data_IF_958160449606
#
_entry.id   IF_958160449606
#
_cell.length_a   1.000
_cell.length_b   1.000
_cell.length_c   1.000
_cell.angle_alpha   90.00
_cell.angle_beta   90.00
_cell.angle_gamma   90.00
#
_symmetry.space_group_name_H-M   'P 1'
#
loop_
_entity.id
_entity.type
_entity.pdbx_description
1 polymer ?
#
# COMPACT_ATOMS: atom_id res chain seq x y z
N UNK A 1 -18.73 8.97 -2.95
CA UNK A 1 -19.23 8.25 -1.99
C UNK A 1 -17.98 7.41 -1.69
N UNK A 2 -17.25 7.12 -0.34
CA UNK A 2 -16.16 6.88 0.06
C UNK A 2 -16.33 5.38 -0.29
N UNK A 3 -15.50 4.73 -1.00
CA UNK A 3 -14.91 2.96 -1.22
C UNK A 3 -14.27 2.77 0.34
N UNK A 4 -14.91 2.85 1.10
CA UNK A 4 -14.19 2.00 2.48
C UNK A 4 -14.51 0.96 2.37
N UNK A 5 -13.47 0.49 3.35
CA UNK A 5 -13.78 -1.02 3.61
C UNK A 5 -14.83 -1.43 4.41
N UNK A 6 -15.87 -2.10 4.34
CA UNK A 6 -16.90 -3.10 5.13
C UNK A 6 -16.46 -3.97 6.09
N UNK A 7 -15.38 -4.44 6.19
CA UNK A 7 -14.65 -5.03 7.04
C UNK A 7 -12.76 -4.86 6.78
N UNK A 8 -11.76 -5.40 7.42
CA UNK A 8 -10.62 -5.63 7.69
C UNK A 8 -10.18 -6.12 5.37
N UNK A 9 -9.31 -5.48 5.02
CA UNK A 9 -8.98 -5.65 3.52
C UNK A 9 -8.45 -6.54 3.18
N UNK A 10 -8.93 -7.36 2.07
CA UNK A 10 -8.58 -8.86 1.86
C UNK A 10 -9.16 -8.91 0.64
N UNK A 11 -8.34 -10.47 0.13
CA UNK A 11 -8.55 -10.80 -1.35
C UNK A 11 -7.22 -10.78 -2.14
N UNK A 12 -7.78 -10.25 -3.74
CA UNK A 12 -6.46 -10.65 -4.61
C UNK A 12 -6.33 -9.30 -4.85
N UNK A 13 -5.45 -8.26 -5.18
CA UNK A 13 -5.56 -6.69 -5.10
C UNK A 13 -4.72 -6.78 -6.83
N UNK A 14 -4.79 -6.52 -7.86
CA UNK A 14 -4.43 -5.94 -8.90
C UNK A 14 -3.09 -5.15 -9.37
N UNK A 15 -1.92 -5.26 -9.15
CA UNK A 15 -1.09 -4.05 -9.03
C UNK A 15 -0.95 -3.37 -10.34
N UNK A 16 -1.11 -1.85 -10.14
CA UNK A 16 -0.92 -1.34 -11.73
C UNK A 16 0.41 -1.33 -12.23
N UNK A 17 0.82 -1.33 -13.27
CA UNK A 17 2.13 -1.13 -13.90
C UNK A 17 2.51 0.12 -14.47
N UNK A 18 3.23 0.28 -14.43
CA UNK A 18 3.90 1.78 -15.26
C UNK A 18 3.89 1.28 -17.01
N UNK A 19 3.05 1.85 -17.50
CA UNK A 19 3.65 1.95 -19.42
C UNK A 19 4.46 2.70 -19.33
N UNK A 20 5.85 2.20 -20.13
CA UNK A 20 6.84 3.44 -20.33
C UNK A 20 7.03 3.41 -21.95
N UNK A 21 7.22 4.17 -22.47
CA UNK A 21 7.45 4.58 -24.06
C UNK A 21 9.09 4.30 -24.40
N UNK A 22 9.17 3.96 -25.85
CA UNK A 22 10.32 4.13 -25.85
C UNK A 22 11.44 5.80 -25.75
N UNK A 23 10.38 6.65 -25.93
CA UNK A 23 11.50 7.87 -25.09
C UNK A 23 11.27 7.97 -23.52
N UNK A 24 11.27 6.67 -22.89
CA UNK A 24 11.05 7.18 -20.77
C UNK A 24 10.13 8.32 -20.55
N UNK A 25 8.61 8.24 -21.15
CA UNK A 25 7.88 8.42 -20.82
C UNK A 25 6.71 7.94 -20.25
N UNK A 26 6.02 7.91 -19.66
CA UNK A 26 4.66 7.43 -19.19
C UNK A 26 3.57 7.45 -20.22
N UNK A 27 3.38 5.81 -20.44
CA UNK A 27 2.22 5.88 -21.91
C UNK A 27 1.02 5.77 -20.77
N UNK A 28 -0.23 7.26 -20.90
CA UNK A 28 -1.46 7.52 -20.43
C UNK A 28 -2.26 6.55 -21.08
N UNK A 29 -2.13 6.27 -22.49
CA UNK A 29 -3.24 5.50 -23.02
C UNK A 29 -2.86 4.29 -22.76
N UNK A 30 -1.96 3.34 -22.73
CA UNK A 30 -1.96 2.10 -22.22
C UNK A 30 -2.04 1.88 -20.78
N UNK A 31 -1.84 2.70 -20.42
CA UNK A 31 -2.21 2.94 -18.96
C UNK A 31 -3.54 2.84 -18.88
N UNK A 32 -4.46 4.21 -18.85
CA UNK A 32 -5.88 3.80 -18.89
C UNK A 32 -6.47 2.72 -19.42
N UNK A 33 -5.82 1.79 -20.97
CA UNK A 33 -6.62 0.18 -20.76
C UNK A 33 -6.48 -0.55 -20.12
N UNK A 34 -4.93 -0.16 -19.59
CA UNK A 34 -4.41 -1.72 -18.69
C UNK A 34 -5.56 -0.94 -17.19
N UNK A 35 -5.60 0.08 -16.40
CA UNK A 35 -7.17 0.26 -15.49
C UNK A 35 -8.67 -0.06 -15.98
N UNK A 36 -8.96 -0.12 -17.20
CA UNK A 36 -9.95 -0.44 -17.85
C UNK A 36 -10.24 -2.20 -17.84
N UNK A 37 -9.05 -3.19 -17.99
CA UNK A 37 -8.94 -4.04 -17.65
C UNK A 37 -8.56 -4.61 -16.27
N UNK A 38 -8.44 -3.95 -15.20
CA UNK A 38 -7.98 -4.60 -14.44
C UNK A 38 -9.33 -3.95 -13.21
N UNK A 39 -9.97 -3.10 -13.57
CA UNK A 39 -11.48 -2.95 -12.91
C UNK A 39 -12.72 -3.37 -13.54
N UNK A 40 -12.23 -3.99 -14.42
CA UNK A 40 -13.49 -5.83 -15.04
C UNK A 40 -12.28 -6.68 -14.37
N UNK A 41 -12.18 -7.08 -13.97
CA UNK A 41 -11.62 -8.60 -13.81
C UNK A 41 -11.93 -9.26 -12.67
N UNK A 42 -12.59 -8.31 -11.90
CA UNK A 42 -13.12 -9.22 -10.50
C UNK A 42 -12.29 -9.33 -9.60
N UNK A 43 -11.33 -8.62 -9.55
CA UNK A 43 -10.56 -8.26 -8.19
C UNK A 43 -11.32 -7.94 -6.76
N UNK A 44 -10.41 -7.81 -6.05
CA UNK A 44 -10.79 -6.94 -4.75
C UNK A 44 -10.69 -5.96 -4.64
N UNK A 45 -9.87 -4.99 -5.27
CA UNK A 45 -9.15 -4.01 -5.25
C UNK A 45 -8.00 -3.71 -5.82
N UNK A 46 -7.28 -2.45 -6.43
CA UNK A 46 -6.46 -2.37 -7.16
C UNK A 46 -4.71 -1.33 -6.47
N UNK A 47 -4.02 -1.61 -6.83
CA UNK A 47 -2.91 -0.46 -6.04
C UNK A 47 -1.88 0.13 -7.38
N UNK A 48 -1.64 1.36 -7.01
CA UNK A 48 -0.50 2.20 -7.77
C UNK A 48 0.60 2.23 -6.77
N UNK A 49 1.43 3.05 -7.54
CA UNK A 49 2.49 3.09 -7.10
C UNK A 49 3.32 2.33 -5.75
N UNK A 50 3.37 1.21 -6.23
CA UNK A 50 4.17 0.26 -5.64
C UNK A 50 5.54 -0.30 -5.88
N UNK A 51 5.98 -1.28 -5.61
CA UNK A 51 7.66 -1.60 -6.63
C UNK A 51 7.62 -1.76 -7.80
N UNK A 52 6.35 -2.54 -8.66
CA UNK A 52 6.06 -2.69 -9.87
C UNK A 52 5.34 -1.66 -10.74
N UNK A 53 4.89 -0.94 -10.01
CA UNK A 53 4.31 0.60 -10.37
C UNK A 53 5.74 1.65 -10.93
N UNK A 54 7.28 1.23 -10.35
CA UNK A 54 8.12 2.35 -10.24
C UNK A 54 7.86 3.25 -9.73
N UNK A 55 7.41 3.30 -8.32
CA UNK A 55 7.07 4.77 -7.62
C UNK A 55 8.01 5.31 -7.28
N UNK A 56 9.06 4.97 -7.63
CA UNK A 56 10.43 5.76 -7.52
C UNK A 56 10.99 6.60 -8.42
N UNK A 57 10.47 6.31 -9.92
CA UNK A 57 10.82 6.67 -10.70
C UNK A 57 9.66 7.30 -11.70
N UNK A 58 8.97 8.50 -10.53
CA UNK A 58 8.13 9.46 -11.51
C UNK A 58 8.63 10.84 -10.50
N UNK A 59 8.30 11.96 -11.23
CA UNK A 59 8.34 13.09 -10.95
C UNK A 59 6.85 13.63 -10.15
N UNK A 60 6.48 14.34 -9.40
CA UNK A 60 5.18 14.65 -8.22
C UNK A 60 4.36 14.99 -9.56
N UNK A 61 4.11 15.83 -10.84
CA UNK A 61 3.44 15.90 -11.74
C UNK A 61 3.06 14.71 -12.11
N UNK A 62 3.99 13.54 -12.61
CA UNK A 62 3.34 12.35 -12.94
C UNK A 62 2.70 11.02 -11.85
N UNK A 63 3.25 11.57 -10.70
CA UNK A 63 2.34 10.85 -9.21
C UNK A 63 0.96 11.42 -9.39
N UNK A 64 0.56 12.75 -9.77
CA UNK A 64 -0.42 13.46 -9.65
C UNK A 64 -1.66 13.06 -10.46
N UNK A 65 -1.05 13.04 -11.73
CA UNK A 65 -1.80 12.36 -12.65
C UNK A 65 -2.08 11.21 -12.66
N UNK A 66 -1.26 10.44 -12.80
CA UNK A 66 -1.45 9.13 -11.98
C UNK A 66 -2.86 8.72 -11.18
N UNK A 67 -2.24 9.37 -9.93
CA UNK A 67 -3.55 9.07 -8.90
C UNK A 67 -5.07 9.75 -9.20
N UNK A 68 -4.42 10.96 -9.87
CA UNK A 68 -6.08 11.02 -10.46
C UNK A 68 -6.48 10.46 -11.34
N UNK A 69 -5.85 9.37 -12.30
CA UNK A 69 -6.46 8.62 -13.41
C UNK A 69 -7.01 7.29 -12.84
N UNK A 70 -6.09 6.61 -11.56
CA UNK A 70 -6.64 5.39 -11.21
C UNK A 70 -8.18 5.71 -9.87
N UNK A 71 -8.18 6.88 -9.50
CA UNK A 71 -9.20 7.53 -9.00
C UNK A 71 -10.67 7.78 -9.59
N UNK A 72 -10.33 8.41 -10.77
CA UNK A 72 -11.48 8.34 -11.46
C UNK A 72 -12.14 6.74 -12.18
N UNK A 73 -10.83 6.07 -12.97
CA UNK A 73 -11.29 4.47 -13.24
C UNK A 73 -11.79 3.92 -11.93
N UNK A 74 -11.04 3.94 -11.10
CA UNK A 74 -11.52 2.91 -9.53
C UNK A 74 -13.03 2.98 -9.38
N UNK A 75 -13.30 4.74 -8.99
CA UNK A 75 -14.53 4.40 -8.93
C UNK A 75 -15.66 4.59 -10.14
N UNK A 76 -15.47 5.16 -10.65
CA UNK A 76 -16.18 4.23 -12.29
C UNK A 76 -17.21 3.03 -12.20
N UNK A 77 -15.88 2.03 -11.98
CA UNK A 77 -16.00 0.83 -11.59
C UNK A 77 -16.80 0.29 -10.04
N UNK A 78 -16.82 1.41 -9.28
CA UNK A 78 -16.81 0.94 -7.65
C UNK A 78 -16.10 0.03 -7.24
N UNK A 79 -14.89 0.01 -7.52
CA UNK A 79 -13.78 -0.28 -7.19
C UNK A 79 -12.78 -0.21 -6.34
N UNK A 80 -12.68 -0.88 -5.33
CA UNK A 80 -11.36 -0.28 -4.12
C UNK A 80 -9.75 0.03 -4.45
N UNK A 81 -9.41 0.85 -4.17
CA UNK A 81 -8.04 1.28 -4.52
C UNK A 81 -7.56 1.75 -3.31
N UNK A 82 -6.10 1.59 -3.69
CA UNK A 82 -4.88 1.84 -2.81
C UNK A 82 -3.80 2.72 -3.25
N UNK A 83 -3.28 3.78 -2.90
CA UNK A 83 -2.42 4.45 -3.39
C UNK A 83 -0.62 4.58 -2.90
N UNK A 84 0.09 4.03 -3.38
CA UNK A 84 1.57 4.41 -2.40
C UNK A 84 1.91 5.21 -2.69
N UNK A 85 2.74 6.03 -1.16
CA UNK A 85 2.86 7.26 -1.02
C UNK A 85 4.17 7.24 -0.85
N UNK A 86 4.77 6.40 -0.65
CA UNK A 86 6.41 5.93 -0.62
C UNK A 86 7.13 7.10 -1.52
N UNK A 87 8.50 6.90 -0.70
CA UNK A 87 9.74 8.32 -1.30
C UNK A 87 10.81 8.08 -0.65
N UNK A 88 11.55 7.96 -0.71
CA UNK A 88 13.16 8.05 -0.35
C UNK A 88 13.46 9.48 0.84
N UNK A 89 12.55 10.42 0.66
CA UNK A 89 12.52 11.58 1.33
C UNK A 89 11.05 11.40 2.20
N UNK A 90 10.86 11.22 3.64
CA UNK A 90 9.93 11.27 4.17
C UNK A 90 8.99 12.15 4.55
N UNK A 91 9.68 13.43 4.34
CA UNK A 91 8.33 14.64 3.93
C UNK A 91 7.86 14.74 2.37
N UNK A 92 8.35 14.14 1.60
CA UNK A 92 7.26 14.17 0.49
C UNK A 92 6.43 12.81 0.42
N UNK A 93 6.52 11.70 1.59
CA UNK A 93 5.71 10.81 1.65
C UNK A 93 4.43 11.41 2.52
N UNK A 94 4.88 12.16 3.50
CA UNK A 94 3.89 12.64 4.45
C UNK A 94 2.91 13.79 3.35
N UNK A 95 3.39 14.75 2.41
CA UNK A 95 3.00 15.72 1.78
C UNK A 95 2.26 14.85 0.78
N UNK A 96 2.55 13.84 0.21
CA UNK A 96 1.64 12.74 -0.86
C UNK A 96 0.25 12.66 0.11
N UNK A 97 0.83 11.73 0.63
CA UNK A 97 -0.43 11.82 2.19
C UNK A 97 -1.44 12.97 2.63
N UNK A 98 -1.30 13.45 2.41
CA UNK A 98 -2.49 14.88 3.00
C UNK A 98 -2.62 15.39 1.82
N UNK A 99 -1.85 15.21 0.33
CA UNK A 99 -2.97 15.24 -0.71
C UNK A 99 -4.08 14.14 -1.11
N UNK A 100 -3.76 13.27 -0.69
CA UNK A 100 -4.84 12.08 -0.92
C UNK A 100 -6.05 12.10 -0.05
N UNK A 101 -6.22 13.30 0.76
CA UNK A 101 -7.23 13.22 1.67
C UNK A 101 -8.83 13.75 0.52
N UNK A 102 -8.26 14.85 -0.62
CA UNK A 102 -9.26 15.51 -1.75
C UNK A 102 -9.36 14.00 -1.94
N UNK A 103 -8.49 13.14 -2.73
CA UNK A 103 -8.82 11.64 -3.40
C UNK A 103 -9.32 10.28 -2.77
N UNK A 104 -9.60 10.71 -1.46
CA UNK A 104 -9.94 9.62 -0.65
C UNK A 104 -9.94 8.05 -1.01
N UNK A 105 -8.88 7.43 -1.56
CA UNK A 105 -8.57 6.46 -1.73
C UNK A 105 -8.96 5.49 -0.13
N UNK A 106 -9.17 3.89 -0.95
CA UNK A 106 -9.66 3.12 0.16
C UNK A 106 -8.90 2.42 1.21
N UNK A 107 -7.14 2.71 0.89
CA UNK A 107 -5.97 3.27 1.98
C UNK A 107 -5.25 3.83 1.04
N UNK A 108 -4.19 3.80 1.73
CA UNK A 108 -2.73 4.65 1.31
C UNK A 108 -1.69 3.65 2.24
N UNK A 109 -0.44 2.75 0.72
CA UNK A 109 0.20 2.31 1.59
C UNK A 109 1.32 3.14 1.31
N UNK A 110 2.46 2.93 2.05
CA UNK A 110 3.70 3.00 2.68
C UNK A 110 4.86 2.12 3.14
N UNK A 111 6.13 2.56 2.35
CA UNK A 111 7.41 1.74 2.64
C UNK A 111 7.79 2.93 4.08
N UNK A 112 8.70 2.22 4.92
CA UNK A 112 9.76 2.97 5.58
C UNK A 112 10.79 3.76 4.76
N UNK A 113 11.46 5.05 5.11
CA UNK A 113 12.46 5.60 4.29
C UNK A 113 13.61 4.73 4.51
N UNK A 114 13.83 4.72 3.05
CA UNK A 114 14.82 3.39 2.79
C UNK A 114 15.70 3.75 2.24
N UNK A 115 16.34 5.26 2.53
CA UNK A 115 17.72 5.69 1.89
C UNK A 115 18.52 5.14 3.04
N UNK A 116 18.00 5.60 4.35
CA UNK A 116 18.53 5.06 5.57
C UNK A 116 18.35 4.03 6.48
N UNK A 117 18.64 3.46 7.09
CA UNK A 117 17.67 2.43 8.36
C UNK A 117 17.60 3.59 9.20
N UNK A 118 16.21 3.77 9.63
CA UNK A 118 15.53 4.44 10.49
C UNK A 118 16.18 4.34 12.19
N UNK A 119 16.57 4.38 13.08
CA UNK A 119 16.81 4.19 14.56
C UNK A 119 14.61 4.23 15.21
N UNK A 120 15.05 3.41 16.19
CA UNK A 120 13.30 3.48 16.75
C UNK A 120 12.81 4.91 17.09
N UNK A 121 13.17 5.99 17.40
CA UNK A 121 12.66 7.52 17.69
C UNK A 121 12.59 7.90 16.47
N UNK A 122 13.31 7.59 15.68
CA UNK A 122 12.87 8.39 13.97
C UNK A 122 11.67 7.33 13.49
N UNK A 123 11.62 6.27 13.65
CA UNK A 123 10.61 5.84 13.14
C UNK A 123 9.22 5.97 13.42
N UNK A 124 8.98 5.78 14.94
CA UNK A 124 8.46 6.20 15.75
C UNK A 124 7.37 7.90 15.61
N UNK A 125 8.66 8.80 15.16
CA UNK A 125 8.26 10.18 14.79
C UNK A 125 7.56 9.88 13.49
N UNK A 126 8.20 9.07 12.17
CA UNK A 126 7.63 8.74 10.82
C UNK A 126 5.90 8.24 10.93
N UNK A 127 5.81 7.79 11.54
CA UNK A 127 4.53 7.02 11.89
C UNK A 127 3.67 7.83 12.41
N UNK A 128 4.18 8.87 13.69
CA UNK A 128 2.92 8.91 13.96
C UNK A 128 2.67 10.90 13.66
N UNK A 129 3.66 11.33 12.20
CA UNK A 129 3.53 11.93 11.51
C UNK A 129 2.69 11.13 10.22
N UNK A 130 2.62 9.95 9.87
CA UNK A 130 1.68 8.97 9.06
C UNK A 130 0.38 9.22 9.34
N UNK A 131 0.12 9.00 10.55
CA UNK A 131 -0.96 9.24 11.12
C UNK A 131 -1.73 10.37 11.46
N UNK A 132 -1.36 11.33 12.29
CA UNK A 132 -1.25 13.00 11.72
C UNK A 132 -1.70 13.43 10.00
N UNK A 133 -1.09 13.05 9.42
CA UNK A 133 -1.53 13.10 7.60
C UNK A 133 -2.78 12.46 7.17
N UNK A 134 -2.88 11.40 7.97
CA UNK A 134 -3.54 10.26 6.81
C UNK A 134 -4.66 11.02 7.47
N UNK A 135 -5.42 11.51 8.28
CA UNK A 135 -7.07 12.11 8.50
C UNK A 135 -7.69 10.45 8.47
N UNK A 136 -8.19 10.37 8.17
CA UNK A 136 -9.69 8.98 8.08
C UNK A 136 -8.93 8.12 6.74
N UNK A 137 -7.76 8.39 6.30
CA UNK A 137 -7.79 7.41 5.50
C UNK A 137 -6.58 5.81 5.59
N UNK A 138 -6.98 5.18 6.21
CA UNK A 138 -6.63 3.43 6.24
C UNK A 138 -5.34 3.49 5.88
N UNK A 139 -4.28 2.78 6.71
CA UNK A 139 -2.78 2.60 6.23
C UNK A 139 -2.03 1.68 6.24
N UNK A 140 -1.83 1.06 5.09
CA UNK A 140 -1.19 -0.33 4.50
C UNK A 140 0.55 -0.40 4.62
N UNK A 141 1.22 -0.82 5.48
CA UNK A 141 2.31 -1.11 5.32
C UNK A 141 2.71 -1.91 4.67
N UNK A 142 3.90 -1.57 3.51
CA UNK A 142 4.90 -2.47 2.79
C UNK A 142 6.35 -2.46 3.01
N UNK A 143 6.32 -3.61 3.56
CA UNK A 143 7.63 -4.42 4.17
C UNK A 143 8.34 -5.31 3.80
N UNK A 144 8.86 -5.18 2.55
CA UNK A 144 9.66 -6.52 1.52
C UNK A 144 10.84 -6.56 2.37
N UNK A 145 11.36 -7.68 1.75
CA UNK A 145 12.77 -8.65 2.12
C UNK A 145 13.96 -7.56 1.91
N UNK A 146 13.89 -6.69 0.89
CA UNK A 146 14.73 -5.39 0.48
C UNK A 146 14.70 -4.20 1.56
N UNK A 147 13.65 -4.25 2.09
CA UNK A 147 13.53 -2.95 3.25
C UNK A 147 14.97 -2.77 4.04
N UNK A 148 15.66 -1.64 4.27
CA UNK A 148 16.56 -1.56 4.78
C UNK A 148 16.33 -1.81 6.20
N UNK A 149 15.07 -2.30 7.06
CA UNK A 149 15.03 -2.14 8.22
C UNK A 149 13.08 -3.24 8.18
N UNK A 150 13.87 -4.52 8.07
CA UNK A 150 12.54 -5.48 8.50
C UNK A 150 11.42 -5.10 9.76
N UNK A 151 10.90 -5.14 9.57
CA UNK A 151 10.17 -4.91 11.14
C UNK A 151 9.42 -6.79 11.67
N UNK A 152 9.81 -7.05 12.51
CA UNK A 152 9.08 -8.27 13.30
C UNK A 152 7.37 -7.62 14.03
N UNK A 153 6.51 -9.04 14.28
CA UNK A 153 5.33 -8.80 14.55
C UNK A 153 4.93 -8.20 15.51
N UNK A 154 5.77 -7.92 16.57
CA UNK A 154 5.93 -7.08 17.67
C UNK A 154 6.08 -5.83 17.64
N UNK A 155 7.13 -5.05 16.30
CA UNK A 155 7.15 -3.85 16.09
C UNK A 155 5.56 -3.54 15.10
N UNK A 156 5.64 -4.34 14.62
CA UNK A 156 4.13 -4.02 13.60
C UNK A 156 3.16 -3.76 14.97
N UNK A 157 2.80 -4.11 15.85
CA UNK A 157 1.93 -4.15 16.75
C UNK A 157 2.31 -3.08 17.14
N UNK A 158 3.44 -2.80 17.81
CA UNK A 158 4.24 -1.44 18.29
C UNK A 158 3.65 0.25 17.62
N UNK A 159 3.99 -0.05 16.47
CA UNK A 159 3.62 0.92 15.77
C UNK A 159 2.32 1.27 15.41
N UNK A 160 0.92 0.04 15.55
CA UNK A 160 -0.56 0.17 15.55
C UNK A 160 -0.93 0.58 16.62
N UNK A 161 0.06 0.87 17.86
CA UNK A 161 -0.46 1.67 19.24
C UNK A 161 -0.27 3.23 18.29
N UNK A 162 0.70 3.75 17.95
CA UNK A 162 1.24 4.88 17.62
C UNK A 162 0.62 5.58 16.53
N UNK A 163 0.06 4.51 15.37
CA UNK A 163 -1.15 4.88 14.46
C UNK A 163 -2.02 3.86 13.94
N UNK A 164 -3.65 4.25 14.81
CA UNK A 164 -4.33 3.17 14.85
C UNK A 164 -4.82 3.10 13.26
N UNK A 165 -5.01 3.72 12.41
CA UNK A 165 -5.13 3.84 11.06
C UNK A 165 -4.85 2.74 10.18
N UNK A 166 -3.25 2.20 10.82
CA UNK A 166 -2.39 1.33 10.34
C UNK A 166 -3.32 0.06 10.82
N UNK A 167 -3.63 -0.57 9.25
CA UNK A 167 -5.14 -2.02 9.26
C UNK A 167 -4.54 -2.99 8.67
N UNK A 168 -3.25 -2.64 8.26
CA UNK A 168 -2.58 -4.19 7.20
C UNK A 168 -1.23 -3.97 6.85
N UNK A 169 -1.08 -4.65 6.62
CA UNK A 169 0.68 -4.65 5.74
C UNK A 169 0.84 -6.29 4.56
N UNK A 170 1.59 -4.94 3.92
CA UNK A 170 2.43 -6.49 2.63
C UNK A 170 3.47 -6.69 3.56
N UNK A 171 3.82 -8.32 3.86
CA UNK A 171 5.01 -8.96 4.15
C UNK A 171 5.06 -9.85 3.53
N UNK A 172 6.42 -10.73 3.62
CA UNK A 172 6.93 -11.85 3.04
C UNK A 172 5.76 -12.92 3.69
N UNK A 173 5.44 -12.80 4.55
CA UNK A 173 4.82 -14.10 5.19
C UNK A 173 5.69 -14.93 6.25
N UNK A 174 5.31 -16.13 6.27
CA UNK A 174 5.98 -17.19 6.92
C UNK A 174 5.31 -18.74 7.37
N UNK A 175 5.70 -19.16 8.23
CA UNK A 175 5.29 -20.45 8.32
C UNK A 175 3.78 -20.80 9.32
N UNK A 176 3.47 -22.18 9.67
CA UNK A 176 2.55 -21.72 10.50
C UNK A 176 2.24 -21.53 12.26
N UNK A 177 3.35 -21.74 12.54
CA UNK A 177 4.22 -20.53 14.29
C UNK A 177 3.82 -18.69 13.83
N UNK A 178 4.47 -18.44 12.81
CA UNK A 178 4.53 -16.86 12.05
C UNK A 178 2.71 -16.90 12.36
N UNK A 179 2.14 -17.42 11.05
CA UNK A 179 0.60 -17.04 11.34
C UNK A 179 -0.06 -17.25 12.59
N UNK A 180 -0.08 -18.15 13.01
CA UNK A 180 -0.34 -18.09 14.84
C UNK A 180 -0.01 -16.85 15.84
N UNK A 181 0.89 -16.31 15.84
CA UNK A 181 1.57 -15.66 16.46
C UNK A 181 1.25 -14.18 15.88
N UNK A 182 0.90 -13.62 14.57
CA UNK A 182 0.43 -12.66 14.03
C UNK A 182 -1.14 -12.61 14.35
N UNK A 183 -1.97 -13.61 14.56
CA UNK A 183 -3.07 -13.39 15.31
C UNK A 183 -3.31 -13.13 16.32
N UNK A 184 -2.33 -13.86 17.44
CA UNK A 184 -2.05 -13.09 18.74
C UNK A 184 -1.71 -11.89 18.60
N UNK A 185 -0.86 -11.51 18.21
CA UNK A 185 -0.28 -9.90 18.51
C UNK A 185 -1.31 -8.65 17.38
N UNK A 186 -1.79 -9.14 16.37
CA UNK A 186 -2.31 -8.69 15.62
C UNK A 186 -3.89 -8.80 14.49
N UNK A 187 -4.67 -9.38 16.06
CA UNK A 187 -6.01 -9.58 15.78
C UNK A 187 -7.00 -9.51 14.15
N UNK A 188 -6.88 -7.94 14.12
CA UNK A 188 -7.90 -7.35 13.40
C UNK A 188 -6.99 -6.60 11.85
N UNK A 189 -5.90 -7.29 11.97
CA UNK A 189 -4.67 -6.72 11.04
C UNK A 189 -4.70 -7.45 9.61
N UNK A 190 -4.83 -6.97 8.48
CA UNK A 190 -4.72 -7.69 7.25
C UNK A 190 -3.14 -7.95 7.04
N UNK A 191 -2.85 -8.75 6.49
CA UNK A 191 -1.76 -9.27 5.92
C UNK A 191 -1.50 -10.09 4.65
N UNK A 192 -0.85 -9.00 3.32
CA UNK A 192 -0.90 -9.52 2.00
C UNK A 192 0.03 -10.21 2.40
N UNK A 193 0.76 -11.00 1.16
CA UNK A 193 2.25 -11.69 1.00
C UNK A 193 2.00 -11.45 -0.63
N UNK A 194 3.31 -11.79 -1.57
CA UNK A 194 3.82 -11.83 -2.55
C UNK A 194 2.13 -12.69 -3.11
N UNK A 195 1.95 -12.28 -4.67
CA UNK A 195 1.16 -13.14 -5.08
C UNK A 195 1.79 -14.09 -5.35
N UNK A 196 2.99 -14.76 -6.05
CA UNK A 196 3.53 -15.99 -6.19
C UNK A 196 3.68 -17.15 -4.52
N UNK A 197 3.43 -16.55 -3.35
CA UNK A 197 3.31 -17.16 -2.21
C UNK A 197 1.73 -17.03 -1.50
N UNK A 198 0.89 -16.85 -2.39
CA UNK A 198 -0.33 -16.37 -1.91
C UNK A 198 -1.63 -17.79 -1.57
N UNK A 199 -0.76 -18.75 -2.39
CA UNK A 199 -1.41 -20.42 -2.55
C UNK A 199 -1.01 -20.89 -1.19
N UNK A 200 0.02 -20.58 -0.92
CA UNK A 200 0.58 -21.44 0.59
C UNK A 200 0.55 -20.71 2.23
N UNK A 201 0.53 -18.97 1.88
CA UNK A 201 -0.03 -18.18 2.69
C UNK A 201 -1.46 -18.08 2.88
N UNK A 202 -2.37 -18.06 2.11
CA UNK A 202 -3.65 -18.34 2.20
C UNK A 202 -4.13 -19.03 3.13
N UNK A 203 -4.02 -20.80 3.66
CA UNK A 203 -4.50 -21.31 4.21
C UNK A 203 -4.02 -21.60 5.53
N UNK A 204 -2.64 -20.65 5.94
CA UNK A 204 -1.88 -20.45 7.07
C UNK A 204 -2.59 -18.94 7.76
N UNK A 205 -3.18 -18.40 6.77
CA UNK A 205 -3.71 -17.08 7.62
C UNK A 205 -3.48 -15.68 7.04
N UNK A 206 -2.86 -15.80 5.91
CA UNK A 206 -3.28 -14.49 4.77
C UNK A 206 -4.10 -13.95 4.27
N UNK A 207 -4.67 -12.50 4.35
CA UNK A 207 -5.74 -12.21 4.16
C UNK A 207 -6.15 -12.01 2.36
N UNK A 208 -4.90 -11.76 1.70
CA UNK A 208 -4.54 -11.96 0.12
C UNK A 208 -3.00 -11.70 -0.08
N UNK A 209 -3.42 -10.65 -1.57
CA UNK A 209 -1.69 -10.59 -2.35
C UNK A 209 -1.83 -9.46 -3.23
#
# INVERSE_FOLDING_TARGET
>A
MTLSFQSKPQGIWGTILLPITEHDQIDWGALAQELDVLTASGLAGIYANGTAGEFHNQTEAEYEQLVSLVAQKARAAGMPFQIGISNTNPRIALDRLRRLQSIDPSAAQFTLPDWWAPSAPELDNFVVGLQAAAGDIPLILYNPPQAKLRLSLEQIAQLRLLAPNLIGAKLPGGDAAWYAERRRLLPDFSVFVPGHTVAFGRPLGADGA
#
